data_IF_796195261617
#
_entry.id   IF_796195261617
#
_cell.length_a   1.000
_cell.length_b   1.000
_cell.length_c   1.000
_cell.angle_alpha   90.00
_cell.angle_beta   90.00
_cell.angle_gamma   90.00
#
_symmetry.space_group_name_H-M   'P 1'
#
loop_
_entity.id
_entity.type
_entity.pdbx_description
1 polymer ?
#
# COMPACT_ATOMS: atom_id res chain seq x y z
N UNK A 1 -24.45 -9.21 25.98
CA UNK A 1 -24.78 -10.81 25.62
C UNK A 1 -23.89 -11.63 26.52
N UNK A 2 -24.56 -12.36 27.46
CA UNK A 2 -23.79 -13.26 28.06
C UNK A 2 -24.09 -14.95 27.48
N UNK A 3 -22.60 -15.29 26.77
CA UNK A 3 -22.31 -16.18 26.12
C UNK A 3 -21.92 -17.52 27.12
N UNK A 4 -22.71 -18.88 27.32
CA UNK A 4 -22.78 -19.86 28.28
C UNK A 4 -21.53 -19.84 27.87
N UNK A 5 -20.53 -20.67 29.26
CA UNK A 5 -19.13 -20.70 29.88
C UNK A 5 -18.58 -22.32 28.99
N UNK A 6 -19.43 -22.48 27.74
CA UNK A 6 -19.29 -23.73 27.06
C UNK A 6 -18.15 -23.51 26.10
N UNK A 7 -17.44 -22.23 25.11
CA UNK A 7 -16.59 -22.20 24.33
C UNK A 7 -15.43 -21.59 25.17
N UNK A 8 -14.42 -21.90 24.65
CA UNK A 8 -13.11 -21.36 25.09
C UNK A 8 -12.65 -20.00 23.88
N UNK A 9 -13.25 -19.63 23.02
CA UNK A 9 -13.02 -18.66 22.16
C UNK A 9 -14.06 -18.47 21.72
N UNK A 10 -14.60 -16.86 21.11
CA UNK A 10 -15.39 -16.60 20.50
C UNK A 10 -14.66 -15.31 19.81
N UNK A 11 -15.39 -15.79 18.76
CA UNK A 11 -14.60 -14.18 17.49
C UNK A 11 -15.82 -13.18 17.33
N UNK A 12 -15.63 -12.29 16.58
CA UNK A 12 -16.79 -11.34 16.26
C UNK A 12 -17.64 -11.68 15.55
N UNK A 13 -18.52 -10.76 16.16
CA UNK A 13 -20.39 -11.29 15.65
C UNK A 13 -20.49 -10.52 14.04
N UNK A 14 -20.47 -11.42 12.82
CA UNK A 14 -21.07 -11.14 11.62
C UNK A 14 -22.40 -11.38 11.17
N UNK A 15 -23.28 -10.65 11.15
CA UNK A 15 -24.84 -10.88 10.70
C UNK A 15 -25.60 -11.64 11.93
N UNK A 16 -24.99 -11.30 13.82
CA UNK A 16 -25.65 -12.39 14.28
C UNK A 16 -24.71 -13.93 14.21
N UNK A 17 -23.67 -14.41 13.60
CA UNK A 17 -23.13 -15.29 14.03
C UNK A 17 -21.37 -15.03 14.31
N UNK A 18 -21.14 -16.13 14.98
CA UNK A 18 -19.31 -15.64 15.94
C UNK A 18 -18.55 -17.14 15.67
N UNK A 19 -17.73 -17.13 14.97
CA UNK A 19 -16.98 -18.35 15.81
C UNK A 19 -16.65 -18.84 16.73
N UNK A 20 -16.71 -20.12 16.93
CA UNK A 20 -16.57 -20.40 18.53
C UNK A 20 -15.50 -22.05 18.47
N UNK A 21 -14.97 -22.20 19.72
CA UNK A 21 -14.74 -23.54 19.90
C UNK A 21 -14.64 -23.90 21.30
N UNK A 22 -15.26 -25.04 20.58
CA UNK A 22 -15.86 -25.98 22.21
C UNK A 22 -14.67 -25.96 22.91
N UNK A 23 -14.92 -25.69 24.24
CA UNK A 23 -13.97 -25.38 25.60
C UNK A 23 -13.52 -27.43 25.73
N UNK A 24 -14.57 -28.43 25.47
CA UNK A 24 -14.80 -29.62 25.98
C UNK A 24 -13.21 -30.48 24.94
N UNK A 25 -13.08 -29.44 23.95
CA UNK A 25 -12.48 -30.08 22.52
C UNK A 25 -13.26 -30.83 21.19
N UNK A 26 -13.94 -30.27 21.19
CA UNK A 26 -15.18 -30.92 20.03
C UNK A 26 -14.98 -29.68 18.90
N UNK A 27 -13.81 -29.16 18.66
CA UNK A 27 -13.56 -28.49 17.60
C UNK A 27 -14.30 -27.22 17.57
N UNK A 28 -14.56 -26.81 16.26
CA UNK A 28 -14.83 -25.04 15.78
C UNK A 28 -16.12 -25.33 15.56
N UNK A 29 -17.09 -24.10 15.62
CA UNK A 29 -18.67 -24.10 14.70
C UNK A 29 -18.62 -22.73 15.05
N UNK A 30 -20.05 -22.18 14.36
CA UNK A 30 -20.78 -21.25 15.42
C UNK A 30 -21.76 -20.92 15.75
N UNK A 31 -21.98 -20.24 16.61
CA UNK A 31 -23.39 -19.85 17.46
C UNK A 31 -24.05 -18.56 16.62
N UNK A 32 -25.27 -18.72 17.01
CA UNK A 32 -25.51 -17.39 16.25
C UNK A 32 -25.91 -16.20 17.92
N UNK A 33 -26.78 -15.08 17.66
CA UNK A 33 -26.80 -14.26 18.56
C UNK A 33 -27.24 -14.20 20.01
N UNK A 34 -27.68 -15.73 20.20
CA UNK A 34 -28.32 -16.00 21.53
C UNK A 34 -27.47 -17.16 21.84
N UNK A 35 -26.39 -17.55 21.26
CA UNK A 35 -25.23 -18.62 21.66
C UNK A 35 -25.78 -20.25 21.12
N UNK A 36 -26.81 -20.01 20.62
CA UNK A 36 -26.83 -21.41 20.03
C UNK A 36 -26.35 -21.90 19.11
N UNK A 37 -25.55 -22.86 18.79
CA UNK A 37 -24.70 -24.08 18.35
C UNK A 37 -25.61 -23.52 16.11
N UNK A 38 -25.05 -23.32 15.66
CA UNK A 38 -25.32 -23.21 14.18
C UNK A 38 -24.65 -24.69 13.62
N UNK A 39 -25.68 -25.17 12.88
CA UNK A 39 -24.82 -26.32 12.38
C UNK A 39 -24.43 -27.73 12.84
N UNK A 40 -22.96 -27.84 12.92
CA UNK A 40 -22.53 -28.92 13.27
C UNK A 40 -21.01 -28.26 14.27
N UNK A 41 -20.90 -28.97 15.70
CA UNK A 41 -19.64 -28.28 15.93
C UNK A 41 -18.07 -29.64 15.51
N UNK A 42 -17.41 -29.44 15.24
CA UNK A 42 -16.71 -30.50 14.87
C UNK A 42 -15.39 -30.21 13.74
N UNK A 43 -15.65 -28.75 13.34
CA UNK A 43 -14.83 -28.05 12.17
C UNK A 43 -13.22 -28.69 12.97
N UNK A 44 -12.35 -28.92 12.49
CA UNK A 44 -10.58 -28.76 12.55
C UNK A 44 -10.30 -27.48 13.15
N UNK A 45 -10.45 -26.35 11.93
CA UNK A 45 -10.85 -24.81 12.10
C UNK A 45 -11.64 -24.12 11.73
N UNK A 46 -12.51 -22.87 11.94
CA UNK A 46 -13.26 -22.23 11.29
C UNK A 46 -12.82 -20.93 11.21
N UNK A 47 -13.08 -19.96 10.42
CA UNK A 47 -12.63 -18.86 10.27
C UNK A 47 -14.07 -17.83 10.63
N UNK A 48 -13.99 -16.54 11.09
CA UNK A 48 -15.02 -15.35 10.72
C UNK A 48 -15.77 -15.25 9.25
N UNK A 49 -16.92 -14.73 9.48
CA UNK A 49 -17.47 -15.07 8.48
C UNK A 49 -16.52 -13.48 8.00
N UNK A 50 -16.91 -13.26 6.59
CA UNK A 50 -16.64 -12.44 5.74
C UNK A 50 -17.90 -12.18 4.65
N UNK A 51 -18.43 -11.14 4.01
CA UNK A 51 -19.28 -10.90 2.83
C UNK A 51 -20.46 -12.35 2.87
N UNK A 52 -20.85 -12.62 3.96
CA UNK A 52 -21.64 -14.11 4.14
C UNK A 52 -21.75 -14.84 4.13
N UNK A 53 -19.88 -15.52 3.97
CA UNK A 53 -19.36 -16.53 3.98
C UNK A 53 -18.54 -16.91 5.10
N UNK A 54 -18.12 -18.03 5.45
CA UNK A 54 -16.93 -18.47 6.23
C UNK A 54 -16.17 -19.44 5.89
N UNK A 55 -14.83 -19.57 5.74
CA UNK A 55 -13.77 -20.61 5.48
C UNK A 55 -14.00 -21.24 6.53
N UNK A 56 -14.03 -22.98 6.36
CA UNK A 56 -14.12 -24.04 7.51
C UNK A 56 -13.12 -25.04 6.73
N UNK A 57 -12.42 -25.54 7.77
CA UNK A 57 -11.74 -26.67 7.50
C UNK A 57 -12.38 -28.16 8.38
N UNK A 58 -12.26 -29.01 7.18
CA UNK A 58 -13.04 -30.52 7.86
C UNK A 58 -11.94 -31.48 7.83
N UNK A 59 -11.93 -32.52 8.92
CA UNK A 59 -11.32 -33.84 9.23
C UNK A 59 -10.23 -34.25 8.34
N UNK A 60 -8.89 -33.88 7.83
CA UNK A 60 -8.64 -34.01 6.51
C UNK A 60 -7.85 -33.11 6.01
N UNK A 61 -7.36 -31.48 6.48
CA UNK A 61 -6.71 -30.08 5.87
C UNK A 61 -7.37 -29.82 4.96
N UNK A 62 -8.72 -29.88 4.76
CA UNK A 62 -9.12 -29.17 3.46
C UNK A 62 -10.10 -28.29 3.70
N UNK A 63 -9.48 -26.70 2.88
CA UNK A 63 -10.30 -25.91 3.20
C UNK A 63 -11.68 -25.66 2.26
N UNK A 64 -12.96 -25.02 2.59
CA UNK A 64 -14.11 -25.35 2.27
C UNK A 64 -15.29 -23.71 2.84
N UNK A 65 -15.54 -23.25 1.65
CA UNK A 65 -16.47 -22.20 2.63
C UNK A 65 -17.59 -23.05 2.78
N UNK A 66 -18.56 -22.09 4.13
CA UNK A 66 -20.06 -22.24 4.39
C UNK A 66 -20.98 -21.17 4.16
N UNK A 67 -22.25 -21.30 4.04
CA UNK A 67 -23.14 -20.07 3.78
C UNK A 67 -23.54 -19.53 5.66
N UNK A 68 -24.31 -18.62 5.20
CA UNK A 68 -24.82 -18.27 7.18
C UNK A 68 -25.44 -19.26 7.80
N UNK A 69 -26.07 -20.99 6.84
CA UNK A 69 -26.51 -21.58 7.81
C UNK A 69 -25.59 -23.05 7.59
N UNK A 70 -24.55 -22.45 7.31
CA UNK A 70 -23.32 -23.29 7.40
C UNK A 70 -23.58 -24.36 6.32
N UNK A 71 -24.04 -24.34 5.20
CA UNK A 71 -24.14 -25.21 4.48
C UNK A 71 -22.89 -25.21 3.53
N UNK A 72 -22.66 -25.98 2.92
CA UNK A 72 -21.34 -25.63 2.03
C UNK A 72 -21.97 -24.94 0.69
N UNK A 73 -20.34 -24.61 0.55
CA UNK A 73 -21.15 -23.03 -0.54
C UNK A 73 -19.96 -23.78 -1.97
N UNK A 74 -20.85 -23.85 -2.89
CA UNK A 74 -20.57 -24.82 -3.71
C UNK A 74 -19.63 -26.19 -3.60
N UNK A 75 -18.76 -27.59 -4.34
CA UNK A 75 -18.10 -28.78 -4.09
C UNK A 75 -16.92 -28.92 -4.29
N UNK A 76 -16.24 -28.05 -4.05
CA UNK A 76 -14.88 -27.50 -4.20
C UNK A 76 -14.26 -27.73 -2.87
N UNK A 77 -13.46 -28.35 -2.74
CA UNK A 77 -12.51 -28.16 -1.62
C UNK A 77 -10.76 -27.55 -2.17
N UNK A 78 -10.02 -26.95 -0.99
CA UNK A 78 -9.22 -26.22 -1.62
C UNK A 78 -7.93 -26.61 -0.43
N UNK A 79 -6.38 -26.51 -0.71
CA UNK A 79 -5.28 -26.92 0.15
C UNK A 79 -5.49 -25.66 0.90
N UNK A 80 -5.48 -24.27 0.56
CA UNK A 80 -5.78 -23.07 1.64
C UNK A 80 -6.84 -22.33 0.45
N UNK A 81 -7.09 -21.15 2.02
CA UNK A 81 -8.55 -20.08 1.31
C UNK A 81 -8.68 -19.12 1.96
N UNK A 82 -8.60 -18.08 1.22
CA UNK A 82 -8.70 -16.83 2.31
C UNK A 82 -10.58 -16.40 2.06
N UNK A 83 -10.22 -15.10 2.91
CA UNK A 83 -11.77 -14.90 3.15
C UNK A 83 -12.62 -14.21 1.94
N UNK A 84 -13.74 -14.46 1.71
CA UNK A 84 -13.99 -13.41 0.90
C UNK A 84 -13.89 -11.67 1.00
N UNK A 85 -13.97 -11.21 -0.27
CA UNK A 85 -13.14 -9.55 0.05
C UNK A 85 -13.92 -9.10 -1.44
N UNK A 86 -14.01 -7.76 -1.80
CA UNK A 86 -15.18 -7.39 -3.27
C UNK A 86 -15.80 -8.59 -3.73
N UNK A 87 -16.72 -9.61 -3.21
CA UNK A 87 -17.19 -10.35 -3.68
C UNK A 87 -16.10 -11.60 -4.54
N UNK A 88 -15.33 -11.85 -4.30
CA UNK A 88 -14.36 -12.84 -4.46
C UNK A 88 -13.53 -13.45 -3.17
N UNK A 89 -12.63 -14.84 -3.39
CA UNK A 89 -12.11 -15.44 -2.68
C UNK A 89 -11.27 -15.89 -3.05
N UNK A 90 -10.12 -15.42 -2.84
CA UNK A 90 -8.66 -15.95 -3.32
C UNK A 90 -8.49 -17.81 -2.43
N UNK A 91 -7.72 -18.64 -3.54
CA UNK A 91 -8.13 -20.19 -3.22
C UNK A 91 -7.15 -20.41 -3.49
N UNK A 92 -6.45 -21.60 -2.54
CA UNK A 92 -5.17 -22.01 -3.68
C UNK A 92 -5.56 -23.90 -3.91
N UNK A 93 -5.19 -24.45 -5.07
CA UNK A 93 -5.27 -25.90 -5.65
C UNK A 93 -4.18 -25.88 -6.31
N UNK A 94 -3.22 -27.39 -6.03
CA UNK A 94 -2.32 -28.00 -6.65
C UNK A 94 -1.07 -27.04 -6.48
N UNK A 95 -0.89 -26.60 -5.41
CA UNK A 95 0.19 -25.07 -5.45
C UNK A 95 -0.21 -23.94 -6.33
N UNK A 96 -1.49 -23.44 -7.03
CA UNK A 96 -1.36 -22.77 -8.03
C UNK A 96 -2.78 -22.07 -6.88
N UNK A 97 -2.75 -20.59 -7.16
CA UNK A 97 -3.66 -19.74 -7.00
C UNK A 97 -5.20 -19.21 -7.71
N UNK A 98 -6.06 -18.91 -7.72
CA UNK A 98 -7.05 -18.69 -8.27
C UNK A 98 -7.94 -18.06 -7.56
N UNK A 99 -9.48 -17.92 -8.22
CA UNK A 99 -10.11 -17.03 -7.25
C UNK A 99 -11.64 -17.58 -7.83
N UNK A 100 -12.20 -17.45 -6.34
CA UNK A 100 -14.21 -18.15 -6.54
C UNK A 100 -14.93 -16.51 -6.56
N UNK A 101 -16.18 -17.21 -7.23
CA UNK A 101 -16.91 -15.85 -6.88
C UNK A 101 -18.08 -16.31 -5.73
N UNK A 102 -18.89 -15.72 -5.45
CA UNK A 102 -19.55 -16.13 -4.06
C UNK A 102 -20.74 -17.15 -4.42
N UNK A 103 -20.97 -17.73 -5.69
CA UNK A 103 -21.15 -18.72 -5.76
C UNK A 103 -20.63 -20.08 -5.33
N UNK A 104 -19.24 -20.04 -5.21
CA UNK A 104 -18.19 -20.77 -4.80
C UNK A 104 -17.34 -21.77 -6.02
N UNK A 105 -18.09 -20.83 -7.80
CA UNK A 105 -17.66 -21.30 -8.30
C UNK A 105 -16.66 -20.93 -8.93
N UNK A 106 -15.31 -21.06 -9.39
CA UNK A 106 -14.06 -20.02 -10.33
C UNK A 106 -14.54 -19.08 -10.59
N UNK A 107 -14.15 -17.54 -10.48
CA UNK A 107 -14.24 -16.86 -11.71
C UNK A 107 -12.68 -16.48 -12.37
N UNK A 108 -11.81 -17.36 -11.89
CA UNK A 108 -10.39 -17.49 -11.92
C UNK A 108 -9.82 -18.72 -11.73
N UNK A 109 -9.65 -19.66 -12.89
CA UNK A 109 -9.61 -21.16 -12.45
C UNK A 109 -7.81 -20.96 -11.55
N UNK A 110 -7.32 -21.68 -10.77
CA UNK A 110 -5.79 -21.98 -10.21
C UNK A 110 -4.58 -21.96 -11.02
N UNK A 111 -3.56 -21.22 -11.67
CA UNK A 111 -2.79 -20.38 -12.32
C UNK A 111 -1.84 -19.75 -11.93
N UNK A 112 -1.48 -19.02 -10.92
CA UNK A 112 -0.90 -17.96 -10.24
C UNK A 112 0.16 -18.58 -9.02
N UNK A 113 1.19 -18.07 -8.99
CA UNK A 113 1.93 -18.86 -8.55
C UNK A 113 1.69 -17.52 -6.38
N UNK A 114 1.06 -17.03 -6.59
CA UNK A 114 0.80 -16.41 -5.61
C UNK A 114 0.00 -15.03 -6.01
N UNK A 115 -1.36 -14.26 -5.26
CA UNK A 115 -1.99 -13.52 -5.40
C UNK A 115 -2.69 -12.57 -4.25
N UNK A 116 -2.87 -11.24 -4.56
CA UNK A 116 -3.69 -10.36 -3.43
C UNK A 116 -5.12 -10.90 -3.62
N UNK A 117 -5.93 -10.31 -2.94
CA UNK A 117 -7.46 -10.28 -2.49
C UNK A 117 -7.34 -8.76 -3.64
N UNK A 118 -9.41 -9.45 -3.95
CA UNK A 118 -9.61 -8.28 -5.36
C UNK A 118 -10.47 -7.21 -4.43
N UNK A 119 -9.88 -6.40 -5.31
CA UNK A 119 -10.04 -4.68 -4.60
C UNK A 119 -10.41 -4.25 -5.93
N UNK A 120 -11.62 -3.44 -5.52
CA UNK A 120 -12.15 -2.45 -6.81
C UNK A 120 -12.18 -3.74 -8.51
N UNK A 121 -12.49 -4.54 -8.17
CA UNK A 121 -12.65 -5.82 -9.49
C UNK A 121 -11.01 -5.73 -9.83
N UNK A 122 -10.09 -5.55 -9.21
CA UNK A 122 -8.36 -6.00 -9.34
C UNK A 122 -8.22 -6.64 -8.61
N UNK A 123 -7.01 -7.36 -8.94
CA UNK A 123 -5.90 -8.42 -7.87
C UNK A 123 -4.43 -8.31 -8.79
N UNK A 124 -3.78 -8.08 -8.20
CA UNK A 124 -2.17 -8.24 -8.02
C UNK A 124 -2.05 -10.04 -8.08
N UNK A 125 -1.02 -10.19 -9.09
CA UNK A 125 -1.12 -11.51 -9.12
C UNK A 125 0.42 -12.32 -9.93
N UNK A 126 1.08 -12.96 -9.38
CA UNK A 126 2.43 -13.78 -9.33
C UNK A 126 2.71 -14.26 -10.21
N UNK A 127 3.76 -14.36 -11.62
CA UNK A 127 3.50 -15.37 -12.61
C UNK A 127 5.55 -15.92 -11.98
N UNK A 128 5.97 -16.98 -12.53
CA UNK A 128 7.75 -17.05 -11.40
C UNK A 128 7.78 -16.04 -10.72
N UNK A 129 8.28 -14.83 -11.10
CA UNK A 129 8.97 -14.01 -10.16
C UNK A 129 8.50 -13.03 -10.42
N UNK A 130 7.65 -12.47 -11.15
CA UNK A 130 6.80 -11.40 -11.55
C UNK A 130 5.75 -11.02 -11.20
N UNK A 131 5.04 -9.87 -10.80
CA UNK A 131 4.11 -9.89 -10.52
C UNK A 131 3.37 -8.73 -12.02
N UNK A 132 1.85 -9.28 -11.93
CA UNK A 132 0.73 -8.28 -12.50
C UNK A 132 -0.43 -7.88 -12.12
N UNK A 133 -1.12 -7.37 -12.74
CA UNK A 133 -2.68 -6.99 -12.14
C UNK A 133 -3.21 -7.98 -13.06
N UNK A 134 -4.78 -8.78 -12.60
CA UNK A 134 -5.56 -8.92 -13.90
C UNK A 134 -7.30 -8.42 -13.49
N UNK A 135 -7.91 -8.12 -13.90
CA UNK A 135 -9.36 -8.14 -13.46
C UNK A 135 -10.10 -9.39 -13.21
N UNK A 136 -11.34 -8.96 -12.67
CA UNK A 136 -12.04 -9.83 -12.49
C UNK A 136 -12.46 -11.72 -13.25
N UNK A 137 -11.93 -11.01 -14.62
CA UNK A 137 -11.87 -12.41 -15.75
C UNK A 137 -10.55 -13.57 -15.54
N UNK A 138 -9.60 -12.61 -14.75
CA UNK A 138 -8.11 -13.02 -14.84
C UNK A 138 -7.67 -12.94 -16.27
N UNK A 139 -7.78 -11.72 -17.28
CA UNK A 139 -7.53 -11.01 -18.26
C UNK A 139 -6.48 -9.90 -17.55
N UNK A 140 -5.13 -9.84 -17.70
CA UNK A 140 -4.38 -9.12 -17.47
C UNK A 140 -4.64 -7.85 -18.26
N UNK A 141 -4.81 -6.71 -16.95
CA UNK A 141 -4.77 -5.32 -17.13
C UNK A 141 -2.88 -5.30 -17.01
N UNK A 142 -2.38 -5.32 -15.89
CA UNK A 142 -1.02 -5.03 -16.60
C UNK A 142 0.09 -6.57 -16.29
N UNK A 143 0.55 -6.79 -17.05
CA UNK A 143 1.33 -7.93 -17.37
C UNK A 143 2.61 -8.11 -16.34
N UNK A 144 2.85 -9.15 -16.10
CA UNK A 144 3.65 -9.80 -15.01
C UNK A 144 4.91 -9.48 -15.12
N UNK A 145 5.29 -8.42 -15.31
CA UNK A 145 7.03 -7.94 -15.31
C UNK A 145 7.60 -7.37 -14.33
N UNK A 146 6.66 -6.93 -12.97
CA UNK A 146 7.33 -6.04 -11.80
C UNK A 146 8.24 -7.20 -11.10
N UNK A 147 9.12 -7.23 -10.62
CA UNK A 147 9.96 -7.87 -9.47
C UNK A 147 9.26 -7.53 -8.11
N UNK A 148 8.69 -5.92 -7.83
CA UNK A 148 7.89 -5.90 -6.57
C UNK A 148 6.81 -5.27 -7.54
N UNK A 149 5.52 -5.40 -6.84
CA UNK A 149 4.23 -4.62 -7.47
C UNK A 149 3.42 -4.77 -6.24
N UNK A 150 3.27 -3.46 -5.28
CA UNK A 150 1.85 -3.72 -4.26
C UNK A 150 0.54 -4.19 -4.69
N UNK A 151 0.25 -4.97 -4.19
CA UNK A 151 -1.31 -5.40 -3.89
C UNK A 151 -1.94 -3.94 -4.05
N UNK A 152 -3.23 -3.94 -4.82
CA UNK A 152 -4.02 -3.43 -4.34
C UNK A 152 -4.62 -3.22 -2.96
N UNK A 153 -4.80 -2.42 -2.13
CA UNK A 153 -4.81 -2.22 -1.17
C UNK A 153 -5.97 -1.47 -0.62
N UNK A 154 -6.18 -0.91 -1.55
CA UNK A 154 -7.78 0.15 -1.51
C UNK A 154 -7.97 0.58 -2.74
N UNK A 155 -9.37 0.95 -3.19
CA UNK A 155 -9.76 1.22 -4.19
C UNK A 155 -9.35 2.13 -4.94
N UNK A 156 -8.55 2.37 -6.07
CA UNK A 156 -7.93 3.40 -7.01
C UNK A 156 -9.09 4.43 -7.16
N UNK A 157 -9.01 5.74 -7.16
CA UNK A 157 -9.52 6.04 -7.57
C UNK A 157 -9.18 6.86 -9.65
N UNK A 158 -9.53 7.52 -9.93
CA UNK A 158 -9.71 8.09 -11.27
C UNK A 158 -8.01 8.33 -11.84
N UNK A 159 -7.11 8.50 -10.70
CA UNK A 159 -6.05 8.60 -10.55
C UNK A 159 -5.30 8.24 -10.19
N UNK A 160 -5.01 7.08 -9.59
CA UNK A 160 -4.75 5.78 -8.80
C UNK A 160 -4.05 5.14 -9.62
N UNK A 161 -2.33 5.49 -8.98
CA UNK A 161 -1.32 4.86 -9.15
C UNK A 161 -0.99 3.42 -8.64
N UNK A 162 -0.44 2.51 -9.26
CA UNK A 162 0.34 1.37 -8.30
C UNK A 162 1.64 1.57 -8.25
N UNK A 163 1.60 0.93 -6.96
CA UNK A 163 3.44 1.85 -6.87
C UNK A 163 4.00 0.19 -7.03
N UNK A 164 5.32 0.57 -7.64
CA UNK A 164 5.93 -1.00 -8.25
C UNK A 164 7.80 -0.45 -8.00
N UNK A 165 8.04 -1.61 -7.68
CA UNK A 165 9.80 -1.26 -7.03
C UNK A 165 10.63 -2.19 -7.77
N UNK A 166 11.91 -1.54 -8.03
CA UNK A 166 12.93 -2.22 -8.73
C UNK A 166 14.19 -2.53 -7.31
N UNK A 167 14.53 -3.59 -7.33
CA UNK A 167 15.73 -3.88 -6.43
C UNK A 167 16.66 -2.67 -6.63
N UNK A 168 17.05 -2.33 -5.09
CA UNK A 168 18.24 -0.70 -5.50
C UNK A 168 17.43 0.65 -5.78
N UNK A 169 16.45 0.21 -6.57
CA UNK A 169 16.14 1.81 -7.09
C UNK A 169 15.10 2.30 -6.12
N UNK A 170 14.36 1.97 -5.51
CA UNK A 170 13.64 2.37 -4.71
C UNK A 170 11.68 2.26 -5.57
N UNK A 171 11.37 2.71 -4.80
CA UNK A 171 9.76 2.40 -5.54
C UNK A 171 9.25 3.78 -6.22
N UNK A 172 9.04 3.34 -7.34
CA UNK A 172 7.63 4.12 -8.18
C UNK A 172 6.24 3.77 -8.47
N UNK A 173 5.33 4.26 -9.41
CA UNK A 173 4.32 4.75 -9.63
C UNK A 173 4.29 4.31 -11.12
N UNK A 174 3.14 3.11 -11.33
CA UNK A 174 2.39 3.21 -12.43
C UNK A 174 0.86 3.28 -12.77
N UNK A 175 0.46 3.84 -13.74
CA UNK A 175 -0.97 3.89 -14.05
C UNK A 175 -2.01 2.64 -13.93
N UNK A 176 -3.03 2.95 -14.78
CA UNK A 176 -4.05 1.96 -14.88
C UNK A 176 -3.53 0.83 -15.71
N UNK A 177 -2.50 1.51 -16.81
CA UNK A 177 -2.65 1.09 -18.20
C UNK A 177 -1.41 0.29 -17.61
N UNK A 178 -0.43 0.29 -16.52
CA UNK A 178 1.21 -0.10 -16.49
C UNK A 178 1.69 0.77 -16.99
N UNK A 179 1.43 1.99 -17.90
CA UNK A 179 2.69 2.84 -17.69
C UNK A 179 3.45 3.53 -16.46
N UNK A 180 4.49 4.04 -16.49
CA UNK A 180 5.73 4.17 -15.65
C UNK A 180 5.28 5.88 -15.71
N UNK A 181 4.52 6.26 -14.40
CA UNK A 181 4.58 7.89 -14.13
C UNK A 181 5.54 8.75 -13.24
N UNK A 182 5.42 8.08 -12.45
CA UNK A 182 7.13 8.09 -11.88
C UNK A 182 7.95 7.23 -12.26
N UNK A 183 8.89 7.28 -12.20
CA UNK A 183 10.31 6.54 -12.10
C UNK A 183 10.86 5.75 -10.73
N UNK A 184 11.05 4.90 -10.63
CA UNK A 184 11.62 4.46 -9.37
C UNK A 184 13.15 5.09 -8.45
N UNK A 185 12.41 5.88 -7.18
CA UNK A 185 13.60 6.98 -6.57
C UNK A 185 13.95 5.90 -5.33
N UNK A 186 15.73 6.33 -5.40
CA UNK A 186 16.11 5.63 -4.36
C UNK A 186 15.88 5.57 -2.70
N UNK A 187 15.29 6.95 -2.63
CA UNK A 187 14.56 7.75 -1.84
C UNK A 187 13.61 6.90 -1.19
N UNK A 188 12.59 6.88 -1.90
CA UNK A 188 11.44 6.31 -1.48
C UNK A 188 11.54 4.86 -0.66
N UNK A 189 11.60 4.55 0.20
CA UNK A 189 11.97 3.51 1.10
C UNK A 189 10.42 2.41 1.04
N UNK A 190 9.47 3.18 1.45
CA UNK A 190 8.27 2.82 1.43
C UNK A 190 6.81 3.51 1.00
N UNK A 191 6.03 3.10 0.00
CA UNK A 191 4.94 3.36 -0.66
C UNK A 191 3.63 3.15 -0.45
N UNK A 192 2.69 3.71 -0.28
CA UNK A 192 1.07 3.28 -0.43
C UNK A 192 0.21 3.35 -2.01
N UNK A 193 -0.51 2.89 -1.77
CA UNK A 193 -1.38 2.91 -2.62
C UNK A 193 -1.51 4.01 -3.31
N UNK A 194 -1.82 5.16 -4.47
CA UNK A 194 -2.61 6.11 -4.59
C UNK A 194 -4.22 6.31 -4.72
N UNK A 195 -4.50 6.91 -3.40
CA UNK A 195 -6.15 7.01 -3.70
C UNK A 195 -6.90 8.93 -3.00
N UNK A 196 -7.22 9.30 -3.55
CA UNK A 196 -7.67 10.69 -2.97
C UNK A 196 -6.91 11.82 -3.87
N UNK A 197 -5.89 11.40 -4.77
CA UNK A 197 -5.26 12.54 -4.96
C UNK A 197 -3.40 12.62 -4.34
N UNK A 198 -3.64 11.38 -3.63
CA UNK A 198 -2.43 11.13 -2.80
C UNK A 198 -2.01 9.86 -2.41
N UNK A 199 -0.56 10.01 -2.56
CA UNK A 199 0.07 8.53 -2.22
C UNK A 199 1.30 9.10 -1.27
N UNK A 200 1.07 8.60 0.17
CA UNK A 200 2.17 8.01 0.85
C UNK A 200 3.63 7.78 0.47
N UNK A 201 4.73 8.16 1.02
CA UNK A 201 6.19 7.52 0.80
C UNK A 201 6.89 7.85 1.71
N UNK A 202 7.38 7.07 2.50
CA UNK A 202 8.75 7.06 3.26
C UNK A 202 9.58 7.50 2.73
N UNK A 203 10.67 8.19 3.22
CA UNK A 203 11.85 8.82 2.63
C UNK A 203 13.23 8.97 4.18
N UNK A 204 14.06 8.57 3.63
CA UNK A 204 15.09 9.04 4.59
C UNK A 204 15.17 7.30 5.66
N UNK A 205 16.16 8.18 6.60
CA UNK A 205 16.05 7.34 8.12
C UNK A 205 16.55 8.52 9.03
N UNK A 206 15.35 8.83 10.21
CA UNK A 206 14.14 7.81 10.16
C UNK A 206 13.74 8.14 8.83
N UNK A 207 12.13 7.25 9.15
CA UNK A 207 11.07 7.06 7.93
C UNK A 207 10.15 8.13 8.49
N UNK A 208 10.25 9.05 8.00
CA UNK A 208 8.81 9.90 8.11
C UNK A 208 8.16 9.69 6.51
N UNK A 209 6.90 9.11 6.81
CA UNK A 209 6.21 9.70 5.82
C UNK A 209 5.30 10.92 4.89
N UNK A 210 5.41 11.01 3.70
CA UNK A 210 5.40 12.49 3.18
C UNK A 210 3.94 11.59 1.98
N UNK A 211 3.16 12.50 1.64
CA UNK A 211 2.62 12.70 0.56
C UNK A 211 2.90 13.27 -0.58
N UNK A 212 2.23 12.19 -2.30
CA UNK A 212 2.70 13.15 -3.05
C UNK A 212 1.16 13.08 -3.86
N UNK A 213 1.07 14.54 -4.68
CA UNK A 213 0.39 15.05 -5.35
C UNK A 213 0.57 14.09 -7.19
N UNK A 214 -0.82 14.60 -7.94
CA UNK A 214 -0.62 13.49 -8.90
C UNK A 214 -0.57 14.16 -10.03
N UNK A 215 -1.04 15.12 -9.99
CA UNK A 215 -0.88 16.91 -11.49
C UNK A 215 0.41 17.24 -11.31
N UNK A 216 0.84 17.36 -10.31
CA UNK A 216 2.30 17.59 -10.09
C UNK A 216 3.51 16.53 -10.10
N UNK A 217 3.08 15.60 -9.43
CA UNK A 217 4.10 14.24 -9.33
C UNK A 217 4.96 14.70 -8.42
N UNK A 218 4.77 15.47 -7.09
CA UNK A 218 5.37 16.43 -6.41
C UNK A 218 5.33 15.90 -4.86
N UNK A 219 5.97 15.54 -4.15
CA UNK A 219 6.08 15.32 -2.85
C UNK A 219 4.71 16.35 -1.69
N UNK A 220 3.27 16.18 -1.59
CA UNK A 220 2.45 17.18 -1.27
C UNK A 220 3.07 17.94 -0.06
N UNK A 221 3.47 19.19 0.46
CA UNK A 221 3.94 19.50 1.85
C UNK A 221 2.36 19.79 2.70
N UNK A 222 1.68 18.94 2.84
CA UNK A 222 0.52 19.19 3.87
C UNK A 222 1.03 20.05 4.96
N UNK A 223 0.83 21.10 4.81
CA UNK A 223 0.31 22.22 6.27
C UNK A 223 1.29 22.29 7.58
N UNK A 224 2.20 21.80 7.27
CA UNK A 224 3.27 21.71 8.65
C UNK A 224 4.55 22.60 7.63
N UNK A 225 4.14 23.88 7.86
CA UNK A 225 5.41 25.50 7.91
C UNK A 225 5.46 24.77 6.46
N UNK A 226 5.35 25.71 5.15
CA UNK A 226 5.90 25.66 3.97
C UNK A 226 8.00 25.40 4.11
N UNK A 227 8.15 24.51 3.62
CA UNK A 227 9.59 24.28 3.31
C UNK A 227 10.19 25.12 2.10
N UNK A 228 10.72 26.52 2.49
CA UNK A 228 11.53 27.25 2.34
C UNK A 228 11.73 26.71 0.28
N UNK A 229 11.38 27.57 -0.34
CA UNK A 229 11.56 27.66 -1.63
C UNK A 229 13.30 28.16 -1.98
N UNK A 230 14.33 27.25 -2.75
CA UNK A 230 15.72 27.36 -2.69
C UNK A 230 16.08 28.79 -2.66
N UNK A 231 15.06 29.65 -3.36
CA UNK A 231 15.02 30.74 -3.93
C UNK A 231 14.90 31.75 -2.24
N UNK A 232 13.85 31.54 -1.64
CA UNK A 232 13.76 32.08 -0.32
C UNK A 232 14.51 31.87 0.32
N UNK A 233 15.03 30.57 0.82
CA UNK A 233 16.05 29.62 1.57
C UNK A 233 17.25 30.91 1.01
N UNK A 234 17.53 30.75 -0.08
CA UNK A 234 19.07 32.16 -0.25
C UNK A 234 18.33 33.09 0.16
N UNK A 235 17.50 33.68 0.19
CA UNK A 235 17.17 35.01 0.71
C UNK A 235 17.17 34.88 1.85
N UNK A 236 16.73 34.03 2.79
CA UNK A 236 16.80 34.23 4.29
C UNK A 236 18.26 33.72 4.68
N UNK A 237 19.05 33.21 3.97
CA UNK A 237 20.93 32.79 4.46
C UNK A 237 21.11 34.30 3.76
N UNK A 238 20.98 35.06 3.15
CA UNK A 238 21.85 36.37 2.16
C UNK A 238 21.25 37.42 3.74
N UNK A 239 20.16 37.07 4.35
CA UNK A 239 19.70 38.30 4.88
C UNK A 239 20.29 37.77 6.96
N UNK A 240 20.30 36.87 7.00
CA UNK A 240 21.40 36.33 8.08
C UNK A 240 22.91 36.16 7.78
N UNK A 241 23.07 36.01 7.10
CA UNK A 241 24.58 36.71 6.61
C UNK A 241 24.88 38.08 7.26
N UNK A 242 24.18 39.32 6.36
CA UNK A 242 24.28 40.43 6.60
C UNK A 242 23.99 41.03 8.19
N UNK A 243 23.34 39.63 9.01
CA UNK A 243 23.38 40.20 10.32
C UNK A 243 24.21 39.63 11.17
N UNK A 244 25.02 38.40 10.88
CA UNK A 244 25.81 37.77 11.33
C UNK A 244 27.10 38.84 11.06
N UNK A 245 27.32 39.25 9.82
CA UNK A 245 28.40 40.05 9.39
C UNK A 245 28.54 41.85 10.31
N UNK A 246 27.35 42.02 10.86
CA UNK A 246 27.52 43.06 12.18
C UNK A 246 27.44 42.21 13.12
N UNK A 247 27.26 41.24 13.32
CA UNK A 247 27.11 41.14 14.83
C UNK A 247 28.92 40.55 14.84
N UNK A 248 29.73 40.25 14.10
CA UNK A 248 31.07 39.74 14.17
C UNK A 248 31.61 40.94 14.17
N UNK A 249 31.19 42.21 13.74
CA UNK A 249 31.80 43.60 13.76
C UNK A 249 31.87 43.91 15.18
N UNK A 250 31.13 43.40 16.43
CA UNK A 250 31.32 44.11 17.71
C UNK A 250 32.07 42.77 18.66
N UNK A 251 32.83 42.14 18.00
CA UNK A 251 33.60 40.87 18.85
C UNK A 251 35.09 41.81 19.16
N UNK A 252 35.36 41.12 20.25
CA UNK A 252 36.08 42.09 21.27
C UNK A 252 38.16 41.98 20.34
N UNK A 253 38.37 41.41 19.62
CA UNK A 253 39.35 40.42 18.79
C UNK A 253 39.65 40.86 17.42
N UNK A 254 40.11 40.83 17.00
CA UNK A 254 40.47 40.76 15.25
C UNK A 254 40.53 39.43 15.06
N UNK A 255 40.69 38.46 16.03
CA UNK A 255 40.90 37.15 15.64
C UNK A 255 39.62 36.69 16.14
N UNK A 256 38.55 36.55 16.29
CA UNK A 256 37.26 36.21 16.77
C UNK A 256 36.64 37.05 15.66
N UNK A 257 36.84 38.19 15.19
CA UNK A 257 36.04 38.89 14.05
C UNK A 257 36.54 38.46 13.01
N UNK A 258 37.03 37.84 12.78
CA UNK A 258 37.83 37.14 11.20
C UNK A 258 37.14 36.03 11.53
N UNK A 259 36.99 35.13 12.45
CA UNK A 259 36.34 33.35 12.89
C UNK A 259 34.91 33.25 12.67
N UNK A 260 34.13 34.91 13.39
CA UNK A 260 32.95 34.58 13.34
C UNK A 260 32.20 35.01 11.50
N UNK A 261 33.10 35.75 10.70
CA UNK A 261 33.14 35.83 9.41
C UNK A 261 32.83 34.83 8.24
N UNK A 262 34.03 34.27 8.40
CA UNK A 262 34.46 32.94 7.83
C UNK A 262 33.30 32.00 8.30
N UNK A 263 32.71 31.35 9.52
CA UNK A 263 31.73 30.84 10.01
C UNK A 263 30.46 31.37 8.83
N UNK A 264 30.05 32.66 8.98
CA UNK A 264 29.01 33.30 8.48
C UNK A 264 28.86 33.24 7.29
N UNK A 265 30.22 33.21 6.56
CA UNK A 265 30.80 33.02 4.93
C UNK A 265 30.34 31.40 4.85
N UNK A 266 31.12 30.36 5.17
CA UNK A 266 30.57 28.64 5.40
C UNK A 266 29.07 28.56 5.44
N UNK A 267 28.63 28.81 5.95
CA UNK A 267 26.91 29.11 6.05
C UNK A 267 26.17 29.34 4.79
N UNK A 268 26.35 30.37 4.30
CA UNK A 268 26.12 31.42 2.99
C UNK A 268 26.59 30.59 2.19
N UNK A 269 27.45 29.78 2.16
CA UNK A 269 28.35 29.01 0.68
C UNK A 269 27.47 27.62 0.55
N UNK A 270 27.12 27.18 1.80
CA UNK A 270 26.44 26.04 1.68
C UNK A 270 24.96 26.15 0.78
N UNK A 271 24.45 27.08 1.49
CA UNK A 271 22.82 28.00 0.87
C UNK A 271 23.23 27.93 -0.70
N UNK A 272 24.10 28.42 -1.31
CA UNK A 272 24.59 28.70 -2.31
C UNK A 272 24.75 27.35 -3.29
N UNK A 273 25.72 26.56 -2.68
CA UNK A 273 25.84 25.40 -3.27
C UNK A 273 24.32 24.46 -3.68
N UNK A 274 23.26 24.66 -2.39
CA UNK A 274 22.21 24.01 -2.23
C UNK A 274 21.31 24.90 -3.73
N UNK A 275 21.31 26.05 -3.23
CA UNK A 275 20.81 26.68 -4.88
C UNK A 275 21.23 26.07 -6.17
N UNK A 276 22.47 26.47 -6.27
CA UNK A 276 23.05 25.72 -7.53
C UNK A 276 22.95 24.45 -8.06
N UNK A 277 23.12 23.71 -7.05
CA UNK A 277 22.76 22.15 -7.66
C UNK A 277 21.03 22.02 -7.92
N UNK A 278 20.34 22.93 -7.51
CA UNK A 278 19.11 23.15 -7.95
C UNK A 278 18.42 24.00 -8.99
N UNK A 279 19.41 24.38 -9.56
CA UNK A 279 19.83 24.95 -11.31
C UNK A 279 20.33 23.86 -11.98
N UNK A 280 21.73 23.09 -11.72
CA UNK A 280 22.55 22.46 -12.25
C UNK A 280 21.81 21.25 -12.81
N UNK A 281 20.30 20.26 -12.34
CA UNK A 281 19.65 19.47 -12.78
C UNK A 281 19.04 19.80 -13.74
N UNK A 282 19.18 21.03 -14.45
CA UNK A 282 18.39 21.79 -15.72
C UNK A 282 18.91 22.20 -17.18
N UNK A 283 20.31 21.47 -16.81
CA UNK A 283 21.15 21.70 -18.22
C UNK A 283 20.62 21.32 -19.26
N UNK A 284 20.04 20.21 -19.70
CA UNK A 284 19.47 19.44 -20.38
C UNK A 284 17.83 19.14 -20.80
N UNK A 285 17.03 19.86 -19.81
CA UNK A 285 15.83 19.79 -19.92
C UNK A 285 15.19 21.03 -20.54
N UNK A 286 14.54 20.63 -22.26
CA UNK A 286 14.17 21.40 -23.22
C UNK A 286 12.68 21.88 -22.44
N UNK A 287 12.96 23.01 -22.58
CA UNK A 287 11.42 23.95 -22.20
C UNK A 287 10.13 23.34 -23.28
N UNK A 288 9.74 21.91 -22.73
CA UNK A 288 8.33 21.65 -23.67
C UNK A 288 7.38 22.47 -23.12
N UNK A 289 6.92 23.60 -23.96
CA UNK A 289 5.81 24.24 -24.01
C UNK A 289 4.82 23.45 -24.55
N UNK A 290 3.73 23.10 -23.57
CA UNK A 290 2.92 22.02 -24.56
C UNK A 290 1.48 22.93 -24.80
N UNK A 291 1.89 24.53 -24.87
CA UNK A 291 0.59 25.00 -25.91
C UNK A 291 0.61 25.00 -27.01
N UNK A 292 1.21 24.07 -27.77
CA UNK A 292 1.10 24.08 -29.07
C UNK A 292 0.86 21.96 -29.34
N UNK A 293 0.63 21.61 -28.72
CA UNK A 293 -0.12 20.13 -28.66
C UNK A 293 -1.81 20.16 -28.81
N UNK A 294 -2.11 21.33 -29.75
CA UNK A 294 -3.60 21.40 -30.40
C UNK A 294 -3.79 21.03 -32.00
N UNK A 295 -4.95 20.22 -31.96
CA UNK A 295 -5.18 19.15 -32.93
C UNK A 295 -4.32 18.58 -34.18
N UNK A 296 -4.21 17.66 -33.88
CA UNK A 296 -4.73 16.65 -35.09
C UNK A 296 -4.87 15.20 -34.50
#
# INVERSE_FOLDING_TARGET
LVIPALYRTTGAFHQGRAAVCDASGGGYGYIDSTGKVLGKLGFSEAFEFSEDRAVVVEDGETYRFVDLEIKPVGSLTFDEADSFHGGYAAVQKDGKWGFLNRDGNYAVKPQFDSVGSFIDGRASVKVGKLWGIIDNTGKFLIKPVFRRLIAVEKPLDTNGLYPYGEYKKGWGYLDQDGQVKIEPQPSFRMVESYSEGIARVATGTPCPWQQIDSETKRIKEDGVAESPSPDSVLKQAEADYKEKLKEAEKEATEEDRQAAREEAEADLADARATFEESRGGLADGANLDLSQIGNK
#
